data_IF_723548828800
#
_entry.id   IF_723548828800
#
_cell.length_a   1.000
_cell.length_b   1.000
_cell.length_c   1.000
_cell.angle_alpha   90.00
_cell.angle_beta   90.00
_cell.angle_gamma   90.00
#
_symmetry.space_group_name_H-M   'P 1'
#
loop_
_entity.id
_entity.type
_entity.pdbx_description
1 polymer ?
#
# COMPACT_ATOMS: atom_id res chain seq x y z
N UNK A 1 20.35 -10.12 7.87
CA UNK A 1 20.90 -9.40 6.88
C UNK A 1 20.07 -7.38 6.48
N UNK A 2 20.88 -6.91 6.87
CA UNK A 2 19.99 -5.47 7.06
C UNK A 2 19.74 -5.08 5.08
N UNK A 3 19.28 -4.58 4.27
CA UNK A 3 18.76 -4.11 3.13
C UNK A 3 19.05 -2.29 3.25
N UNK A 4 19.77 -2.13 2.87
CA UNK A 4 20.40 -0.74 2.74
C UNK A 4 19.19 -0.38 1.30
N UNK A 5 18.19 0.42 1.67
CA UNK A 5 17.13 0.81 0.59
C UNK A 5 17.04 2.57 0.66
N UNK A 6 17.17 3.04 -0.54
CA UNK A 6 17.06 4.50 -0.80
C UNK A 6 15.65 5.27 -0.09
N UNK A 7 15.84 6.49 0.77
CA UNK A 7 14.52 7.03 0.94
C UNK A 7 13.59 7.13 -0.22
N UNK A 8 14.26 7.36 -1.34
CA UNK A 8 13.14 7.65 -2.73
C UNK A 8 13.20 5.98 -3.49
N UNK A 9 11.54 6.07 -3.96
CA UNK A 9 11.38 4.93 -4.50
C UNK A 9 12.34 4.74 -5.79
N UNK A 10 12.90 3.14 -5.60
CA UNK A 10 13.45 2.73 -6.82
C UNK A 10 13.17 1.46 -7.16
N UNK A 11 11.78 1.10 -7.28
CA UNK A 11 11.60 0.08 -7.93
C UNK A 11 12.70 -0.81 -9.04
N UNK A 12 13.08 0.08 -9.92
CA UNK A 12 14.15 -0.67 -10.89
C UNK A 12 15.98 -1.29 -9.92
N UNK A 13 16.31 -0.95 -8.93
CA UNK A 13 17.08 -1.77 -7.90
C UNK A 13 16.72 -2.64 -7.41
N UNK A 14 15.42 -2.77 -6.57
CA UNK A 14 14.99 -3.39 -5.84
C UNK A 14 14.71 -4.51 -6.87
N UNK A 15 14.33 -4.29 -8.20
CA UNK A 15 14.12 -5.99 -9.10
C UNK A 15 15.24 -6.44 -9.65
N UNK A 16 16.52 -5.75 -9.68
CA UNK A 16 17.29 -5.80 -9.92
C UNK A 16 17.91 -6.68 -8.75
N UNK A 17 18.23 -6.56 -7.56
CA UNK A 17 18.15 -6.86 -5.66
C UNK A 17 17.27 -8.66 -5.49
N UNK A 18 16.26 -8.59 -6.07
CA UNK A 18 15.00 -9.67 -6.23
C UNK A 18 16.06 -10.93 -7.10
N UNK A 19 16.43 -10.27 -8.09
CA UNK A 19 16.68 -11.48 -8.96
C UNK A 19 17.61 -11.71 -9.33
N UNK A 20 18.33 -10.73 -8.09
CA UNK A 20 19.89 -11.49 -7.56
C UNK A 20 19.76 -12.37 -6.54
N UNK A 21 18.45 -12.61 -5.68
CA UNK A 21 18.68 -13.32 -4.91
C UNK A 21 18.89 -12.51 -3.24
N UNK A 22 19.11 -11.49 -3.31
CA UNK A 22 19.88 -10.64 -2.38
C UNK A 22 18.16 -10.29 -1.44
N UNK A 23 17.06 -10.13 -2.07
CA UNK A 23 16.10 -9.85 -1.21
C UNK A 23 15.03 -10.62 -1.27
N UNK A 24 14.40 -11.34 -0.58
CA UNK A 24 13.07 -12.22 -0.83
C UNK A 24 11.78 -11.15 -0.45
N UNK A 25 11.22 -10.89 -2.09
CA UNK A 25 10.15 -10.45 -2.31
C UNK A 25 9.74 -10.86 -3.50
N UNK A 26 8.18 -11.39 -3.98
CA UNK A 26 7.46 -11.42 -4.52
C UNK A 26 7.16 -10.28 -5.81
N UNK A 27 8.02 -10.06 -6.69
CA UNK A 27 6.86 -8.79 -7.66
C UNK A 27 6.68 -9.44 -9.11
N UNK A 28 5.25 -8.39 -9.44
CA UNK A 28 4.73 -9.29 -10.72
C UNK A 28 4.00 -10.34 -10.37
N UNK A 29 4.00 -10.78 -9.07
CA UNK A 29 2.68 -12.01 -8.83
C UNK A 29 1.50 -11.88 -8.97
N UNK A 30 0.69 -13.09 -10.04
CA UNK A 30 -0.87 -13.28 -10.09
C UNK A 30 -1.68 -12.78 -8.68
N UNK A 31 -2.15 -12.81 -8.35
CA UNK A 31 -2.99 -12.06 -7.35
C UNK A 31 -3.76 -13.77 -6.84
N UNK A 32 -3.97 -14.57 -7.42
CA UNK A 32 -4.16 -16.28 -7.47
C UNK A 32 -3.29 -16.46 -6.45
N UNK A 33 -1.75 -16.62 -6.78
CA UNK A 33 -0.60 -16.73 -6.47
C UNK A 33 -0.26 -16.31 -5.38
N UNK A 34 -0.57 -14.94 -5.41
CA UNK A 34 -0.43 -14.30 -4.08
C UNK A 34 -1.21 -14.67 -2.57
N UNK A 35 -2.60 -15.08 -2.99
CA UNK A 35 -3.54 -15.57 -2.19
C UNK A 35 -3.29 -16.93 -1.53
N UNK A 36 -2.66 -17.61 -2.35
CA UNK A 36 -2.41 -18.98 -2.05
C UNK A 36 -1.31 -19.18 -0.71
N UNK A 37 -0.27 -18.69 -0.83
CA UNK A 37 0.65 -17.91 -0.13
C UNK A 37 -0.08 -17.23 1.31
N UNK A 38 -1.07 -16.39 1.22
CA UNK A 38 -0.79 -15.68 2.13
C UNK A 38 -2.22 -15.93 2.51
N UNK A 39 -2.89 -16.80 2.61
CA UNK A 39 -4.24 -17.51 3.25
C UNK A 39 -4.11 -17.30 4.70
N UNK A 40 -5.31 -17.23 5.22
CA UNK A 40 -4.91 -17.26 6.79
C UNK A 40 -3.96 -15.85 7.73
N UNK A 41 -3.33 -15.03 6.86
CA UNK A 41 -3.04 -14.60 7.46
C UNK A 41 -3.68 -12.45 7.19
N UNK A 42 -3.70 -11.98 7.96
CA UNK A 42 -3.67 -10.42 7.85
C UNK A 42 -2.36 -9.82 7.25
N UNK A 43 -3.33 -9.18 5.72
CA UNK A 43 -2.18 -8.26 4.84
C UNK A 43 -2.69 -7.01 5.32
N UNK A 44 -1.12 -6.52 5.12
CA UNK A 44 -1.12 -4.91 4.80
C UNK A 44 -1.52 -4.41 3.34
N UNK A 45 -2.78 -3.80 2.79
CA UNK A 45 -2.59 -3.56 1.40
C UNK A 45 -2.08 -1.79 1.31
N UNK A 46 -0.56 -1.74 0.76
CA UNK A 46 -0.13 -0.46 0.57
C UNK A 46 -0.33 -0.26 -0.69
N UNK A 47 -1.62 1.38 -0.58
CA UNK A 47 -1.96 1.95 -1.91
C UNK A 47 -1.44 3.27 -2.01
N UNK A 48 -1.26 4.07 -2.62
CA UNK A 48 -0.92 5.14 -2.67
C UNK A 48 -1.67 6.29 -2.96
N UNK A 49 -1.76 6.57 -1.25
CA UNK A 49 -2.96 7.86 -1.37
C UNK A 49 -2.85 8.65 -2.25
N UNK A 50 -4.12 9.28 -3.02
CA UNK A 50 -4.49 10.13 -4.39
C UNK A 50 -4.09 11.39 -3.52
N UNK A 51 -2.99 11.76 -3.94
CA UNK A 51 -2.37 12.85 -3.72
C UNK A 51 -3.43 14.32 -5.41
N UNK A 52 -3.89 15.32 -4.86
CA UNK A 52 -3.89 15.71 -6.26
C UNK A 52 -2.47 16.65 -7.12
N UNK A 53 -2.71 16.48 -8.11
CA UNK A 53 -1.57 16.96 -9.11
C UNK A 53 -1.88 17.81 -9.16
N UNK A 54 -2.26 18.89 -8.31
CA UNK A 54 -2.24 20.34 -7.70
C UNK A 54 -0.91 20.58 -6.87
N UNK A 55 -0.07 21.22 -7.11
CA UNK A 55 0.64 22.25 -6.13
C UNK A 55 0.21 23.07 -5.49
N UNK A 56 -1.58 23.27 -5.72
CA UNK A 56 -2.28 23.53 -4.54
C UNK A 56 -2.64 22.78 -3.29
N UNK A 57 -2.26 23.33 -2.17
CA UNK A 57 -2.04 22.58 -1.24
C UNK A 57 -3.78 22.85 -0.73
N UNK A 58 -4.08 23.67 -1.59
CA UNK A 58 -5.80 23.98 -0.45
C UNK A 58 -6.70 23.67 -1.14
N UNK A 59 -6.76 22.55 -2.27
CA UNK A 59 -8.14 22.06 -2.39
C UNK A 59 -8.06 20.63 -2.50
N UNK A 60 -8.56 20.01 -1.36
CA UNK A 60 -8.60 18.61 -1.29
C UNK A 60 -10.09 17.97 -2.21
N UNK A 61 -9.86 17.33 -3.45
CA UNK A 61 -10.55 16.41 -3.99
C UNK A 61 -11.87 15.83 -3.57
N UNK A 62 -12.32 15.49 -3.09
CA UNK A 62 -13.34 15.03 -2.72
C UNK A 62 -13.69 13.94 -3.76
N UNK A 63 -13.75 14.19 -5.03
CA UNK A 63 -14.52 13.19 -6.09
C UNK A 63 -13.61 11.68 -6.41
N UNK A 64 -11.87 12.73 -6.41
CA UNK A 64 -10.92 11.70 -6.62
C UNK A 64 -10.62 11.07 -5.20
N UNK A 65 -10.91 11.33 -4.10
CA UNK A 65 -10.49 10.26 -2.78
C UNK A 65 -11.84 9.30 -3.46
N UNK A 66 -12.84 9.75 -3.58
CA UNK A 66 -14.26 8.46 -3.89
C UNK A 66 -13.25 7.78 -5.07
N UNK A 67 -13.48 7.91 -6.19
CA UNK A 67 -12.83 7.12 -7.02
C UNK A 67 -11.72 6.12 -6.74
N UNK A 68 -10.46 6.82 -5.78
CA UNK A 68 -9.54 6.25 -5.20
C UNK A 68 -9.90 5.02 -4.30
N UNK A 69 -11.16 5.24 -3.38
CA UNK A 69 -11.53 4.87 -2.43
C UNK A 69 -11.99 3.57 -2.97
N UNK A 70 -13.02 3.39 -4.26
CA UNK A 70 -13.74 2.51 -4.83
C UNK A 70 -12.64 1.14 -5.76
N UNK A 71 -11.51 1.78 -6.17
CA UNK A 71 -10.21 1.22 -6.48
C UNK A 71 -9.59 0.56 -5.37
N UNK A 72 -9.35 1.00 -4.32
CA UNK A 72 -8.73 0.23 -3.36
C UNK A 72 -9.31 -0.63 -2.87
N UNK A 73 -11.08 -0.90 -2.39
CA UNK A 73 -12.03 -1.65 -1.81
C UNK A 73 -12.09 -2.53 -2.85
N UNK A 74 -11.96 -2.34 -4.22
CA UNK A 74 -11.85 -3.45 -5.19
C UNK A 74 -10.41 -4.45 -4.82
N UNK A 75 -9.60 -3.95 -4.35
CA UNK A 75 -8.48 -4.75 -4.04
C UNK A 75 -9.02 -5.34 -2.82
N UNK A 76 -9.69 -4.94 -2.17
CA UNK A 76 -9.91 -5.27 -0.61
C UNK A 76 -10.74 -6.69 -0.69
N UNK A 77 -11.95 -6.19 -1.72
CA UNK A 77 -12.56 -7.27 -2.04
C UNK A 77 -12.08 -8.43 -2.56
N UNK A 78 -11.38 -8.45 -3.58
CA UNK A 78 -10.60 -9.06 -4.49
C UNK A 78 -10.06 -10.10 -3.24
N UNK A 79 -8.92 -9.87 -2.55
CA UNK A 79 -8.19 -10.28 -1.35
C UNK A 79 -9.37 -10.94 -0.60
N UNK A 80 -10.08 -10.71 -0.15
CA UNK A 80 -11.29 -11.21 0.58
C UNK A 80 -11.96 -12.60 -0.05
N UNK A 81 -12.36 -12.08 -1.22
CA UNK A 81 -12.81 -13.68 -2.02
C UNK A 81 -11.94 -14.74 -2.02
N UNK A 82 -10.82 -14.05 -1.98
CA UNK A 82 -9.59 -15.29 -1.81
C UNK A 82 -9.15 -15.61 -0.24
N UNK A 83 -10.14 -15.35 0.51
CA UNK A 83 -9.64 -15.89 1.87
C UNK A 83 -8.33 -14.88 2.19
N UNK A 84 -8.03 -13.91 2.04
CA UNK A 84 -6.82 -13.39 2.63
C UNK A 84 -7.80 -11.59 3.59
N UNK A 85 -7.68 -11.54 4.23
CA UNK A 85 -8.20 -10.41 5.08
C UNK A 85 -6.84 -9.72 4.76
N UNK A 86 -7.60 -8.02 4.63
CA UNK A 86 -6.39 -7.15 4.39
C UNK A 86 -6.74 -5.88 4.70
N UNK A 87 -6.10 -5.31 5.21
CA UNK A 87 -5.95 -4.08 6.05
C UNK A 87 -5.53 -2.94 4.93
N UNK A 88 -6.40 -1.93 4.35
CA UNK A 88 -6.12 -0.89 3.81
C UNK A 88 -6.45 0.32 4.29
N UNK A 89 -5.33 0.73 5.13
CA UNK A 89 -5.18 2.06 5.72
C UNK A 89 -5.32 3.63 5.22
N UNK A 90 -5.11 3.24 3.38
CA UNK A 90 -5.37 4.55 2.69
C UNK A 90 -6.51 4.55 2.24
N UNK A 91 -7.31 3.39 1.89
CA UNK A 91 -9.45 3.50 1.81
C UNK A 91 -10.23 3.56 3.45
N UNK A 92 -8.96 3.17 4.58
CA UNK A 92 -9.48 3.95 5.89
C UNK A 92 -9.82 5.28 6.09
N UNK A 93 -8.45 5.83 5.46
CA UNK A 93 -8.11 7.72 5.45
C UNK A 93 -9.30 8.25 4.65
N UNK A 94 -9.28 7.46 3.29
CA UNK A 94 -10.84 8.25 2.62
C UNK A 94 -12.20 8.51 3.49
N UNK A 95 -12.21 6.99 3.78
CA UNK A 95 -13.69 7.06 4.52
C UNK A 95 -13.89 8.01 6.18
N UNK A 96 -12.45 7.96 6.47
CA UNK A 96 -12.46 9.03 7.62
C UNK A 96 -12.75 10.56 6.95
N UNK A 97 -12.08 10.54 6.09
CA UNK A 97 -11.98 12.12 5.37
C UNK A 97 -13.06 12.59 5.10
N UNK A 98 -14.29 11.58 4.00
CA UNK A 98 -15.14 11.88 3.82
C UNK A 98 -16.37 11.66 4.83
N UNK A 99 -16.34 11.44 5.87
CA UNK A 99 -16.94 11.50 7.15
C UNK A 99 -16.86 12.37 8.52
N UNK A 100 -15.26 13.18 7.76
CA UNK A 100 -14.84 14.15 9.18
C UNK A 100 -15.63 15.47 8.28
N UNK A 101 -17.11 15.95 9.06
CA UNK A 101 -17.63 17.06 8.66
C UNK A 101 -17.56 18.46 9.14
N UNK A 102 -17.11 18.01 10.42
CA UNK A 102 -15.79 19.28 11.29
C UNK A 102 -14.25 19.13 10.68
N UNK A 103 -13.81 18.85 10.11
CA UNK A 103 -12.53 19.26 9.15
C UNK A 103 -11.72 19.07 9.97
N UNK A 104 -11.34 18.13 11.16
CA UNK A 104 -10.32 17.80 12.24
C UNK A 104 -9.18 17.51 11.27
N UNK A 105 -9.44 16.42 10.55
CA UNK A 105 -8.71 15.82 9.75
C UNK A 105 -7.64 16.28 8.78
N UNK A 106 -6.29 16.66 8.54
CA UNK A 106 -6.07 16.90 7.70
C UNK A 106 -5.58 16.18 6.49
N UNK A 107 -5.83 16.06 5.32
CA UNK A 107 -5.76 14.88 4.21
C UNK A 107 -4.66 14.67 3.86
N UNK A 108 -3.46 15.91 4.24
CA UNK A 108 -1.91 15.91 4.10
C UNK A 108 -0.97 15.47 5.10
N UNK A 109 -1.42 15.43 6.11
CA UNK A 109 -0.99 15.44 7.08
C UNK A 109 -0.03 13.70 7.16
N UNK A 110 0.82 13.52 6.73
CA UNK A 110 1.83 12.17 6.45
C UNK A 110 1.77 11.68 8.06
N UNK A 111 2.62 12.69 8.54
CA UNK A 111 2.72 12.18 10.13
C UNK A 111 1.63 11.29 10.74
N UNK A 112 0.58 12.25 10.68
CA UNK A 112 -0.48 11.93 11.52
C UNK A 112 -0.80 10.48 10.52
N UNK A 113 -1.05 10.36 9.41
CA UNK A 113 -1.50 8.63 8.84
C UNK A 113 -0.72 7.90 8.27
N UNK A 114 0.82 8.30 8.55
CA UNK A 114 2.04 7.08 9.23
C UNK A 114 1.62 6.43 10.37
N UNK A 115 1.33 7.35 11.31
CA UNK A 115 1.00 6.57 13.01
C UNK A 115 -0.57 6.32 12.64
N UNK A 116 -0.64 6.68 12.37
CA UNK A 116 -2.38 5.73 12.44
C UNK A 116 -2.02 4.41 11.59
N UNK A 117 -1.29 4.38 10.34
CA UNK A 117 -1.21 3.30 10.14
C UNK A 117 -0.34 1.95 10.48
N UNK A 118 0.92 2.97 11.12
CA UNK A 118 1.87 2.03 11.85
C UNK A 118 1.19 0.53 12.62
N UNK A 119 -0.14 0.41 13.54
CA UNK A 119 -0.11 -0.94 14.02
C UNK A 119 -0.38 -1.49 12.92
N UNK A 120 -1.87 -1.20 11.71
CA UNK A 120 -2.10 -2.29 10.60
C UNK A 120 -0.54 -3.16 10.23
N UNK A 121 0.71 -1.90 10.04
CA UNK A 121 1.67 -2.31 9.30
C UNK A 121 2.54 -3.70 10.01
N UNK A 122 2.37 -2.91 11.37
CA UNK A 122 3.18 -4.20 12.36
C UNK A 122 2.46 -5.33 12.95
N UNK A 123 1.21 -5.34 12.61
CA UNK A 123 0.31 -6.36 12.49
C UNK A 123 -0.05 -7.12 11.44
N UNK A 124 0.32 -7.12 10.22
CA UNK A 124 0.31 -8.07 8.98
C UNK A 124 1.50 -8.92 8.63
N UNK A 125 1.16 -10.24 8.60
CA UNK A 125 2.23 -11.28 8.18
C UNK A 125 2.80 -10.79 6.39
N UNK A 126 1.97 -10.32 6.16
CA UNK A 126 2.75 -9.48 4.44
C UNK A 126 2.27 -8.33 3.95
N UNK A 127 3.15 -7.42 3.10
CA UNK A 127 3.06 -6.32 2.45
C UNK A 127 2.58 -6.66 0.99
N UNK A 128 1.42 -6.04 0.74
CA UNK A 128 0.87 -6.43 -0.56
C UNK A 128 0.51 -5.21 -1.19
N UNK A 129 1.50 -5.10 -2.56
CA UNK A 129 0.82 -3.71 -3.04
C UNK A 129 0.69 -4.26 -4.89
N UNK A 130 -0.97 -3.31 -5.01
CA UNK A 130 -1.60 -3.54 -5.99
C UNK A 130 -1.11 -2.96 -7.27
N UNK A 131 -1.33 -2.78 -8.34
CA UNK A 131 -0.97 -2.29 -9.26
C UNK A 131 -1.88 -1.00 -9.37
N UNK A 132 -2.24 0.48 -8.45
CA UNK A 132 -3.08 1.18 -7.92
C UNK A 132 -2.46 2.09 -9.26
N UNK A 133 -2.70 3.32 -9.42
CA UNK A 133 -1.96 4.22 -10.36
C UNK A 133 -0.88 5.16 -9.75
N UNK A 134 -0.42 5.53 -10.15
CA UNK A 134 0.93 6.10 -9.39
C UNK A 134 1.66 5.17 -8.34
N UNK A 135 1.40 4.12 -8.26
CA UNK A 135 2.34 3.33 -7.10
C UNK A 135 3.58 3.19 -7.04
N UNK A 136 4.53 2.97 -8.49
CA UNK A 136 5.67 3.21 -8.36
C UNK A 136 6.44 4.21 -8.00
N UNK A 137 5.51 5.48 -8.26
CA UNK A 137 6.37 6.95 -7.43
C UNK A 137 5.81 7.46 -5.88
N UNK A 138 5.08 6.05 -5.37
CA UNK A 138 4.31 6.61 -4.32
C UNK A 138 5.69 6.52 -3.19
N UNK A 139 6.09 7.68 -2.38
CA UNK A 139 6.78 7.29 -1.38
C UNK A 139 6.31 6.62 -0.16
N UNK A 140 4.86 6.44 0.31
CA UNK A 140 4.11 5.85 1.39
C UNK A 140 4.13 4.59 0.85
N UNK A 141 3.72 3.61 -0.31
CA UNK A 141 4.05 2.81 -0.52
C UNK A 141 5.55 2.15 -0.55
N UNK A 142 6.53 3.38 -0.91
CA UNK A 142 8.33 2.90 -0.67
C UNK A 142 8.50 2.63 0.79
N UNK A 143 7.84 3.56 1.30
CA UNK A 143 8.40 3.26 2.81
C UNK A 143 7.87 2.08 3.58
N UNK A 144 6.16 1.44 2.83
CA UNK A 144 5.71 0.48 3.94
C UNK A 144 6.84 -0.55 2.71
N UNK A 145 6.78 -0.95 1.61
CA UNK A 145 8.10 -1.90 1.32
C UNK A 145 9.02 -1.97 2.07
N UNK A 146 9.89 -0.54 1.86
CA UNK A 146 11.21 -0.94 2.81
C UNK A 146 11.07 -1.00 4.18
N UNK A 147 10.26 -0.90 5.11
CA UNK A 147 9.89 -1.58 6.68
C UNK A 147 9.97 -2.75 6.17
N UNK A 148 8.56 -3.05 5.89
CA UNK A 148 8.60 -4.72 5.27
C UNK A 148 9.54 -5.66 4.86
N UNK A 149 10.54 -4.88 4.04
CA UNK A 149 12.00 -5.84 3.90
C UNK A 149 13.42 -5.94 4.35
N UNK A 150 13.04 -4.75 5.64
CA UNK A 150 13.89 -4.40 7.12
C UNK A 150 13.48 -5.72 7.84
N UNK A 151 12.18 -5.56 8.18
CA UNK A 151 12.12 -6.02 9.31
C UNK A 151 11.39 -7.80 8.97
N UNK A 152 11.92 -8.34 7.74
CA UNK A 152 11.81 -9.47 7.29
C UNK A 152 10.10 -9.98 6.85
N UNK A 153 9.66 -8.95 6.54
CA UNK A 153 7.86 -9.52 6.34
C UNK A 153 8.11 -9.27 5.05
N UNK A 154 7.51 -10.24 4.34
CA UNK A 154 7.08 -10.79 3.06
C UNK A 154 6.38 -9.39 2.19
N UNK A 155 6.99 -9.40 1.19
CA UNK A 155 6.69 -7.98 0.12
C UNK A 155 5.83 -8.80 -1.14
N UNK A 156 4.70 -8.58 -1.49
CA UNK A 156 3.88 -9.34 -2.60
C UNK A 156 3.82 -8.02 -3.84
N UNK A 157 4.20 -7.78 -4.63
CA UNK A 157 3.94 -6.95 -5.96
C UNK A 157 2.86 -7.70 -6.53
N UNK A 158 1.39 -7.42 -6.82
CA UNK A 158 0.66 -8.20 -7.31
C UNK A 158 -0.11 -7.95 -9.06
N UNK A 159 -0.72 -8.46 -9.51
CA UNK A 159 -1.02 -8.41 -10.84
C UNK A 159 -2.35 -8.78 -10.62
N UNK A 160 -3.24 -8.11 -11.52
CA UNK A 160 -4.92 -8.99 -11.67
C UNK A 160 -4.35 -10.35 -12.26
N UNK A 161 -5.59 -11.39 -12.36
CA UNK A 161 -5.38 -12.19 -12.86
C UNK A 161 -5.91 -11.46 -14.49
N UNK A 162 -5.86 -11.97 -15.75
CA UNK A 162 -6.41 -11.58 -16.50
C UNK A 162 -7.67 -13.02 -16.38
#
# INVERSE_FOLDING_TARGET
MSVDLPRAPDWPALERAVKRGQISARLDASTAAAAHHLKGQLVYLSCPFARSNRDDLDQFDRLAVLDFEVRAARWVKLLAVLNVPAACPAAMRCQMLTADMENELRPLDGAFWAEFSRPFLFAAGAVVVPPMPGWRLSREVWADVCWALQSNVPVWQIRRAG
#
